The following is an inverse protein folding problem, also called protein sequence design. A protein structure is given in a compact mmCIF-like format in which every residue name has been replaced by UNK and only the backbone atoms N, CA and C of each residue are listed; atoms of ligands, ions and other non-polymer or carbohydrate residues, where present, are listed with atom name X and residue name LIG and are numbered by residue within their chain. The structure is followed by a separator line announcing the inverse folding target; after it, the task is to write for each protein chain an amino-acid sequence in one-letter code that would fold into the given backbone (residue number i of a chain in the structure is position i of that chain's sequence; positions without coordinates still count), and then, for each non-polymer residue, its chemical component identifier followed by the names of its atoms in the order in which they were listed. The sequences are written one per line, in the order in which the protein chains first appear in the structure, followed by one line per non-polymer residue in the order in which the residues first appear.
data_IF_641567892131
#
_entry.id   IF_641567892131
#
_cell.length_a   1.000
_cell.length_b   1.000
_cell.length_c   1.000
_cell.angle_alpha   90.00
_cell.angle_beta   90.00
_cell.angle_gamma   90.00
#
_symmetry.space_group_name_H-M   'P 1'
#
loop_
_entity.id
_entity.type
_entity.pdbx_description
1 polymer ?
#
# COMPACT_ATOMS: atom_id res chain seq x y z
N UNK A 1 28.13 -32.95 -36.69
CA UNK A 1 28.10 -32.50 -35.39
C UNK A 1 26.75 -31.53 -35.79
N UNK A 2 25.69 -32.20 -35.42
CA UNK A 2 24.35 -31.49 -35.39
C UNK A 2 23.61 -31.37 -34.43
N UNK A 3 23.05 -29.47 -34.46
CA UNK A 3 22.52 -28.73 -33.54
C UNK A 3 21.59 -29.37 -33.43
N UNK A 4 20.87 -30.05 -32.47
CA UNK A 4 19.33 -30.28 -32.07
C UNK A 4 18.84 -29.04 -31.73
N UNK A 5 17.68 -28.39 -32.08
CA UNK A 5 16.72 -27.00 -32.37
C UNK A 5 16.40 -27.26 -30.69
N UNK A 6 16.22 -26.82 -30.02
CA UNK A 6 15.06 -26.69 -28.76
C UNK A 6 14.00 -26.32 -29.07
N UNK A 7 13.14 -27.36 -29.50
CA UNK A 7 11.48 -26.34 -29.24
C UNK A 7 11.21 -25.90 -28.55
N UNK A 8 11.09 -24.49 -28.38
CA UNK A 8 10.33 -23.99 -27.54
C UNK A 8 8.28 -24.47 -27.32
N UNK A 9 8.65 -25.40 -26.14
CA UNK A 9 7.38 -25.53 -26.12
C UNK A 9 6.52 -24.33 -25.82
N UNK A 10 5.37 -23.98 -26.17
CA UNK A 10 4.67 -22.96 -25.96
C UNK A 10 3.21 -23.57 -25.05
N UNK A 11 3.39 -22.59 -23.83
CA UNK A 11 2.62 -22.91 -22.73
C UNK A 11 1.11 -23.39 -23.03
N UNK A 12 0.84 -24.44 -22.58
CA UNK A 12 -0.96 -24.78 -22.63
C UNK A 12 -1.65 -23.98 -22.24
N UNK A 13 -2.97 -22.62 -23.06
CA UNK A 13 -3.33 -22.29 -23.27
C UNK A 13 -4.88 -23.13 -22.36
N UNK A 14 -4.68 -22.72 -20.99
CA UNK A 14 -6.12 -23.66 -20.16
C UNK A 14 -7.32 -22.89 -20.20
N UNK A 15 -8.21 -24.09 -21.13
CA UNK A 15 -9.42 -23.34 -21.50
C UNK A 15 -10.26 -22.78 -20.62
N UNK A 16 -10.72 -22.06 -20.90
CA UNK A 16 -11.80 -21.12 -19.88
C UNK A 16 -12.87 -22.10 -18.98
N UNK A 17 -13.14 -22.14 -18.16
CA UNK A 17 -14.32 -22.78 -17.25
C UNK A 17 -15.05 -23.17 -18.30
N UNK A 18 -16.08 -23.97 -18.00
CA UNK A 18 -17.01 -24.52 -19.04
C UNK A 18 -18.32 -23.79 -18.51
N UNK A 19 -19.28 -22.62 -18.79
CA UNK A 19 -19.89 -22.02 -18.72
C UNK A 19 -21.11 -22.85 -18.75
N UNK A 20 -21.91 -22.12 -17.98
CA UNK A 20 -23.66 -23.41 -17.61
C UNK A 20 -24.55 -22.63 -18.83
N UNK A 21 -25.15 -23.46 -19.14
CA UNK A 21 -25.97 -23.45 -20.35
C UNK A 21 -26.94 -22.20 -20.63
N UNK A 22 -26.97 -21.60 -19.43
CA UNK A 22 -27.85 -20.40 -19.11
C UNK A 22 -27.20 -18.97 -18.85
N UNK A 23 -26.16 -18.90 -18.91
CA UNK A 23 -25.61 -17.61 -18.86
C UNK A 23 -25.43 -16.80 -20.13
N UNK A 24 -26.06 -16.24 -20.08
CA UNK A 24 -26.72 -15.45 -21.71
C UNK A 24 -25.77 -14.02 -21.74
N UNK A 25 -24.43 -13.73 -20.55
CA UNK A 25 -23.85 -12.75 -20.68
C UNK A 25 -23.17 -12.79 -22.23
N UNK A 26 -22.77 -11.61 -22.68
CA UNK A 26 -21.57 -11.85 -23.44
C UNK A 26 -20.49 -11.81 -22.72
N UNK A 27 -19.02 -12.80 -23.57
CA UNK A 27 -18.41 -13.11 -23.16
C UNK A 27 -17.40 -11.85 -22.77
N UNK A 28 -16.96 -11.93 -21.77
CA UNK A 28 -16.20 -10.93 -21.04
C UNK A 28 -15.15 -10.60 -22.04
N UNK A 29 -14.86 -9.15 -22.07
CA UNK A 29 -13.41 -9.10 -22.99
C UNK A 29 -12.35 -9.59 -21.98
N UNK A 30 -11.83 -10.61 -22.85
CA UNK A 30 -10.24 -11.08 -21.88
C UNK A 30 -9.26 -9.85 -21.57
N UNK A 31 -9.62 -8.86 -20.74
CA UNK A 31 -8.96 -8.18 -20.13
C UNK A 31 -7.69 -8.51 -19.44
N UNK A 32 -6.11 -7.81 -19.76
CA UNK A 32 -5.26 -8.34 -18.75
C UNK A 32 -5.64 -7.66 -17.60
N UNK A 33 -4.71 -8.10 -16.54
CA UNK A 33 -4.91 -7.16 -15.20
C UNK A 33 -4.27 -5.98 -15.18
N UNK A 34 -3.42 -5.79 -16.00
CA UNK A 34 -2.61 -4.69 -16.29
C UNK A 34 -3.72 -3.59 -17.10
N UNK A 35 -4.84 -3.88 -17.90
CA UNK A 35 -5.56 -3.88 -18.66
C UNK A 35 -6.77 -3.04 -17.50
N UNK A 36 -7.30 -3.82 -17.07
CA UNK A 36 -8.10 -3.39 -15.82
C UNK A 36 -7.45 -2.49 -14.45
N UNK A 37 -6.05 -2.56 -14.37
CA UNK A 37 -5.37 -1.43 -13.45
C UNK A 37 -5.51 -0.20 -14.44
N UNK A 38 -4.84 -0.47 -15.71
CA UNK A 38 -5.31 0.57 -16.26
C UNK A 38 -6.25 1.66 -16.17
N UNK A 39 -7.61 1.25 -15.89
CA UNK A 39 -9.01 1.15 -16.16
C UNK A 39 -9.33 1.58 -14.60
N UNK A 40 -8.53 1.53 -13.82
CA UNK A 40 -8.80 2.43 -12.22
C UNK A 40 -8.53 3.44 -11.95
N UNK A 41 -9.39 4.30 -11.75
CA UNK A 41 -9.45 5.71 -11.05
C UNK A 41 -8.13 6.30 -10.48
N UNK A 42 -7.38 7.07 -10.67
CA UNK A 42 -6.39 7.86 -10.38
C UNK A 42 -6.17 7.88 -8.86
N UNK A 43 -7.30 8.50 -7.88
CA UNK A 43 -7.99 8.50 -6.63
C UNK A 43 -7.41 7.14 -5.98
N UNK A 44 -8.76 5.88 -6.92
CA UNK A 44 -8.41 4.44 -5.89
C UNK A 44 -7.14 4.20 -6.01
N UNK A 45 -6.22 4.04 -7.45
CA UNK A 45 -4.49 3.91 -7.16
C UNK A 45 -4.08 4.23 -6.26
N UNK A 46 -4.12 5.89 -5.98
CA UNK A 46 -3.68 6.48 -4.26
C UNK A 46 -4.10 5.76 -3.11
N UNK A 47 -5.31 5.38 -3.02
CA UNK A 47 -6.18 4.68 -1.81
C UNK A 47 -5.79 3.44 -1.96
N UNK A 48 -5.06 2.69 -3.14
CA UNK A 48 -4.94 1.44 -2.42
C UNK A 48 -3.21 1.19 -2.04
N UNK A 49 -2.81 2.26 -2.98
CA UNK A 49 -1.37 2.50 -2.10
C UNK A 49 -1.04 2.65 -1.35
N UNK A 50 -1.46 3.80 -0.37
CA UNK A 50 -1.60 3.96 1.03
C UNK A 50 -2.48 3.06 1.95
N UNK A 51 -3.12 2.36 1.18
CA UNK A 51 -3.58 1.39 2.30
C UNK A 51 -3.18 0.58 2.52
N UNK A 52 -2.39 0.00 1.61
CA UNK A 52 -0.98 -1.09 1.81
C UNK A 52 0.40 -0.74 2.23
N UNK A 53 0.50 0.05 2.03
CA UNK A 53 1.30 0.92 3.24
C UNK A 53 0.93 0.71 4.70
N UNK A 54 0.05 1.38 5.12
CA UNK A 54 -0.12 1.19 6.42
C UNK A 54 -1.28 -0.20 7.25
N UNK A 55 -1.10 -0.95 6.11
CA UNK A 55 -1.69 -2.65 6.18
C UNK A 55 -0.47 -3.11 6.61
N UNK A 56 0.65 -2.98 6.13
CA UNK A 56 2.38 -2.99 6.20
C UNK A 56 2.84 -3.00 7.77
N UNK A 57 2.31 -1.40 7.44
CA UNK A 57 2.76 -0.51 8.99
C UNK A 57 2.26 -0.96 10.28
N UNK A 58 0.78 -1.70 10.19
CA UNK A 58 -0.34 -2.41 11.20
C UNK A 58 0.50 -3.17 11.46
N UNK A 59 1.12 -4.28 10.83
CA UNK A 59 1.80 -5.39 10.95
C UNK A 59 2.78 -5.34 11.42
N UNK A 60 4.06 -4.42 11.48
CA UNK A 60 5.07 -3.91 12.26
C UNK A 60 4.55 -3.10 13.12
N UNK A 61 3.69 -2.75 13.79
CA UNK A 61 3.54 -2.41 14.87
C UNK A 61 3.32 -0.13 14.87
N UNK A 62 3.50 0.04 13.92
CA UNK A 62 3.24 1.71 13.70
C UNK A 62 1.98 2.05 13.80
N UNK A 63 1.22 1.27 13.31
CA UNK A 63 -0.23 2.15 13.67
C UNK A 63 -0.47 1.75 15.37
N UNK A 64 -0.27 1.24 16.42
CA UNK A 64 -0.75 1.31 17.25
C UNK A 64 0.59 2.12 18.23
N UNK A 65 1.42 2.55 17.65
CA UNK A 65 2.76 3.29 18.54
C UNK A 65 2.71 4.87 17.83
N UNK A 66 1.46 4.67 16.79
CA UNK A 66 1.35 6.34 16.11
C UNK A 66 0.07 6.80 16.76
N UNK A 67 -0.57 5.68 17.22
CA UNK A 67 -2.08 6.40 17.81
C UNK A 67 -1.70 6.09 20.02
N UNK A 68 -0.51 5.96 20.02
CA UNK A 68 -0.16 5.68 22.15
C UNK A 68 0.72 7.21 21.29
N UNK A 69 1.36 7.22 20.91
CA UNK A 69 1.99 8.90 20.71
C UNK A 69 0.76 9.98 20.69
N UNK A 70 -0.31 10.07 19.78
CA UNK A 70 -1.11 10.61 19.88
C UNK A 70 -1.93 11.15 21.04
N UNK A 71 -2.35 9.82 21.96
CA UNK A 71 -2.88 9.64 23.24
C UNK A 71 -1.85 10.77 24.24
N UNK A 72 -0.81 10.29 24.04
CA UNK A 72 0.44 11.18 25.06
C UNK A 72 0.30 12.60 24.54
N UNK A 73 0.44 12.97 23.09
CA UNK A 73 0.52 14.42 22.85
C UNK A 73 -0.99 14.63 23.24
N UNK A 74 -2.17 14.27 23.52
CA UNK A 74 -3.04 14.60 23.67
C UNK A 74 -3.43 14.65 25.23
N UNK A 75 -2.56 14.12 26.22
CA UNK A 75 -2.23 13.93 27.37
C UNK A 75 -1.86 15.09 27.97
N UNK A 76 -1.17 16.17 26.94
CA UNK A 76 -0.45 17.27 27.63
C UNK A 76 0.86 16.89 27.36
N UNK A 77 1.32 16.22 26.96
CA UNK A 77 2.99 16.14 26.68
C UNK A 77 4.07 16.89 25.44
N UNK A 78 2.69 17.82 24.64
CA UNK A 78 3.09 18.08 23.50
C UNK A 78 4.39 18.79 23.34
N UNK A 79 5.00 20.20 24.34
CA UNK A 79 6.05 20.69 25.00
C UNK A 79 6.92 19.81 25.70
N UNK A 80 7.00 18.78 25.78
CA UNK A 80 8.00 17.93 26.58
C UNK A 80 9.28 17.82 25.72
N UNK A 81 10.57 17.49 26.09
CA UNK A 81 11.54 17.58 25.48
C UNK A 81 11.47 16.25 24.30
N UNK A 82 10.98 15.20 25.13
CA UNK A 82 10.88 14.41 24.03
C UNK A 82 9.81 14.84 22.53
N UNK A 83 8.74 15.45 22.75
CA UNK A 83 8.18 15.96 21.79
C UNK A 83 8.87 16.44 20.42
N UNK A 84 9.38 17.06 20.80
CA UNK A 84 10.40 18.09 19.81
C UNK A 84 11.21 16.98 19.10
N UNK A 85 11.89 16.02 19.45
CA UNK A 85 12.43 14.56 18.66
C UNK A 85 11.45 14.17 18.13
N UNK A 86 9.90 13.88 18.56
CA UNK A 86 9.24 13.21 17.40
C UNK A 86 8.69 14.21 16.67
N UNK A 87 8.43 14.96 16.49
CA UNK A 87 8.49 16.68 15.54
C UNK A 87 9.58 16.00 14.31
N UNK A 88 10.43 16.12 14.90
CA UNK A 88 11.54 15.89 14.18
C UNK A 88 11.60 14.79 13.44
N UNK A 89 11.33 13.57 14.09
CA UNK A 89 10.94 12.34 13.15
C UNK A 89 10.07 12.25 12.36
N UNK A 90 8.91 13.28 12.39
CA UNK A 90 7.54 13.80 11.71
C UNK A 90 8.23 14.33 10.30
N UNK A 91 8.90 15.21 10.16
CA UNK A 91 9.99 16.19 9.52
C UNK A 91 10.10 15.39 8.37
N UNK A 92 11.43 14.66 9.41
CA UNK A 92 12.33 13.49 8.28
C UNK A 92 11.54 12.75 7.77
N UNK A 93 10.10 12.19 8.11
CA UNK A 93 9.53 11.29 7.45
C UNK A 93 8.76 11.83 6.49
N UNK A 94 8.49 13.30 6.38
CA UNK A 94 8.17 14.06 5.10
C UNK A 94 8.59 14.04 4.39
N UNK A 95 9.91 15.08 4.55
CA UNK A 95 11.17 14.95 3.94
C UNK A 95 11.76 14.16 2.74
N UNK A 96 11.57 12.53 3.76
CA UNK A 96 12.26 11.69 3.21
C UNK A 96 11.03 11.10 1.86
N UNK A 97 9.75 11.27 2.13
CA UNK A 97 8.51 10.97 1.46
C UNK A 97 9.22 11.60 0.11
N UNK A 98 8.58 12.83 0.33
CA UNK A 98 8.61 13.68 -0.93
C UNK A 98 10.12 13.58 -1.78
N UNK A 99 11.15 13.26 -0.85
CA UNK A 99 12.25 13.15 -1.91
C UNK A 99 12.23 12.11 -2.25
N UNK A 100 11.72 10.73 -2.07
CA UNK A 100 11.72 9.54 -2.42
C UNK A 100 10.30 9.48 -3.64
N UNK A 101 9.84 10.32 -4.12
CA UNK A 101 9.00 10.28 -5.23
C UNK A 101 9.84 10.01 -6.86
N UNK A 102 11.04 10.00 -6.67
CA UNK A 102 11.93 9.71 -7.65
C UNK A 102 12.46 8.65 -7.74
N UNK A 103 12.29 7.94 -6.78
CA UNK A 103 13.11 6.26 -6.52
C UNK A 103 12.41 5.59 -7.28
N UNK A 104 13.05 4.24 -6.94
CA UNK A 104 12.61 2.87 -7.39
C UNK A 104 11.13 2.39 -6.87
N UNK A 105 10.05 2.31 -7.66
CA UNK A 105 9.00 1.68 -7.04
C UNK A 105 8.69 1.54 -5.35
N UNK A 106 9.29 0.12 -5.31
CA UNK A 106 9.37 -0.38 -3.77
C UNK A 106 10.30 0.62 -2.74
N UNK A 107 11.50 1.51 -2.97
CA UNK A 107 11.62 2.27 -1.73
C UNK A 107 11.07 3.44 -1.51
N UNK A 108 10.36 3.75 -2.90
CA UNK A 108 9.16 4.89 -2.54
C UNK A 108 7.77 4.62 -1.77
N UNK A 109 7.28 3.69 -2.24
CA UNK A 109 6.77 2.67 -1.43
C UNK A 109 6.93 2.36 0.20
N UNK A 110 8.01 2.07 0.43
CA UNK A 110 8.35 1.61 1.84
C UNK A 110 8.77 2.96 2.63
N UNK A 111 8.98 4.27 2.06
CA UNK A 111 8.90 5.24 2.51
C UNK A 111 8.06 5.74 3.07
N UNK A 112 6.93 5.38 2.36
CA UNK A 112 5.24 6.32 2.63
C UNK A 112 4.61 5.09 4.06
N UNK A 113 5.03 4.13 4.55
CA UNK A 113 4.44 3.27 5.41
C UNK A 113 4.15 4.34 6.39
N UNK A 114 5.21 4.50 6.95
CA UNK A 114 5.36 5.82 8.36
C UNK A 114 4.61 6.75 8.50
N UNK A 115 4.13 7.43 7.25
CA UNK A 115 3.48 8.72 7.04
C UNK A 115 1.80 8.03 6.85
N UNK A 116 1.76 7.15 6.26
CA UNK A 116 0.27 6.85 6.41
C UNK A 116 -0.38 5.96 7.06
N UNK A 117 1.12 5.33 8.24
CA UNK A 117 0.73 4.70 9.68
C UNK A 117 0.27 5.85 10.50
N UNK A 118 0.94 6.96 10.42
CA UNK A 118 0.90 7.95 11.38
C UNK A 118 -0.45 8.86 11.43
N UNK A 119 -0.79 8.79 9.75
CA UNK A 119 -2.05 9.67 10.00
C UNK A 119 -3.26 8.24 10.44
N UNK A 120 -3.21 6.99 10.09
CA UNK A 120 -3.97 6.14 10.22
C UNK A 120 -4.20 6.01 11.97
N UNK A 121 -3.07 5.71 12.30
CA UNK A 121 -3.11 5.63 14.19
C UNK A 121 -4.00 6.89 14.71
N UNK A 122 -3.73 8.78 14.33
CA UNK A 122 -4.32 9.55 14.48
C UNK A 122 -5.77 9.54 14.32
N UNK A 123 -6.16 9.45 13.47
CA UNK A 123 -7.68 9.00 13.03
C UNK A 123 -8.39 7.82 14.33
N UNK A 124 -7.79 6.95 14.37
CA UNK A 124 -8.08 5.87 15.62
C UNK A 124 -8.03 6.33 16.65
N UNK A 125 -6.78 6.86 17.13
CA UNK A 125 -7.24 7.76 18.50
C UNK A 125 -8.76 8.72 18.76
N UNK A 126 -8.93 9.18 17.56
CA UNK A 126 -10.12 9.87 17.30
C UNK A 126 -11.18 8.90 17.46
N UNK A 127 -11.28 7.78 17.26
CA UNK A 127 -12.69 6.69 17.55
C UNK A 127 -12.24 5.65 18.52
N UNK A 128 -11.85 6.33 19.77
CA UNK A 128 -11.51 5.52 21.19
C UNK A 128 -10.65 4.49 20.90
N UNK A 129 -9.94 4.48 19.87
CA UNK A 129 -9.08 2.81 19.93
C UNK A 129 -8.09 2.71 21.15
N UNK A 130 -7.78 2.01 21.57
CA UNK A 130 -6.67 2.11 22.31
C UNK A 130 -5.57 0.43 22.32
N UNK A 131 -4.73 0.48 21.56
CA UNK A 131 -4.24 -0.17 21.50
C UNK A 131 -3.32 -1.60 22.74
#
# INVERSE_FOLDING_TARGET
MTKRKHLRRKPKRRAPAARTAWDTRPPAPRQSLADAWANVPYRMKWLIYHATATGAGWSLGWVDWSTGVAAWFAAGYWVSPSAFALYGLGICAIALYRKSRPWAWPVAWACSIPISSVVVGVLLYGTGYQP
#
